data_IF_186587799560
#
_entry.id   IF_186587799560
#
_cell.length_a   1.000
_cell.length_b   1.000
_cell.length_c   1.000
_cell.angle_alpha   90.00
_cell.angle_beta   90.00
_cell.angle_gamma   90.00
#
_symmetry.space_group_name_H-M   'P 1'
#
loop_
_entity.id
_entity.type
_entity.pdbx_description
1 polymer ?
#
# COMPACT_ATOMS: atom_id res chain seq x y z
N UNK A 1 -25.64 17.19 7.68
CA UNK A 1 -24.41 16.72 7.74
C UNK A 1 -24.56 15.15 7.69
N UNK A 2 -23.96 14.09 6.91
CA UNK A 2 -23.98 13.38 6.19
C UNK A 2 -23.47 12.47 7.81
N UNK A 3 -24.44 11.30 8.23
CA UNK A 3 -24.19 11.23 9.20
C UNK A 3 -22.97 9.82 9.74
N UNK A 4 -22.62 9.84 8.57
CA UNK A 4 -21.21 8.85 8.28
C UNK A 4 -19.89 9.41 8.59
N UNK A 5 -20.16 11.17 8.75
CA UNK A 5 -18.15 11.85 8.38
C UNK A 5 -18.61 12.13 10.00
N UNK A 6 -18.03 12.16 11.16
CA UNK A 6 -17.92 12.59 12.17
C UNK A 6 -17.43 13.81 12.00
N UNK A 7 -17.95 14.32 13.19
CA UNK A 7 -17.45 16.19 12.99
C UNK A 7 -16.31 16.58 13.61
N UNK A 8 -15.24 15.95 13.96
CA UNK A 8 -14.36 16.15 14.16
C UNK A 8 -13.31 15.52 13.18
N UNK A 9 -13.49 15.40 11.94
CA UNK A 9 -12.34 14.96 10.71
C UNK A 9 -12.93 16.25 10.00
N UNK A 10 -11.30 16.41 9.48
CA UNK A 10 -11.12 17.17 8.49
C UNK A 10 -11.55 17.20 6.85
N UNK A 11 -12.18 17.61 6.12
CA UNK A 11 -12.24 17.05 4.57
C UNK A 11 -11.94 18.47 4.07
N UNK A 12 -10.69 18.52 3.17
CA UNK A 12 -10.52 19.77 2.34
C UNK A 12 -11.01 19.91 0.95
N UNK A 13 -12.00 21.36 0.97
CA UNK A 13 -12.30 21.45 -0.43
C UNK A 13 -12.01 21.13 -1.80
N UNK A 14 -12.51 20.20 -1.94
CA UNK A 14 -12.09 19.61 -3.63
C UNK A 14 -11.90 18.41 -3.73
N UNK A 15 -12.02 17.78 -2.17
CA UNK A 15 -11.79 16.06 -2.11
C UNK A 15 -13.50 15.39 -2.73
N UNK A 16 -13.52 14.74 -3.59
CA UNK A 16 -13.75 14.01 -3.81
C UNK A 16 -14.83 12.67 -2.70
N UNK A 17 -16.14 12.68 -2.07
CA UNK A 17 -16.46 11.73 -1.29
C UNK A 17 -17.75 11.22 -2.16
N UNK A 18 -17.91 9.38 -2.17
CA UNK A 18 -18.79 8.58 -2.49
C UNK A 18 -19.88 8.36 -1.63
N UNK A 19 -21.08 7.38 -2.11
CA UNK A 19 -21.81 7.29 -1.32
C UNK A 19 -21.73 6.74 -0.21
N UNK A 20 -22.26 6.82 0.91
CA UNK A 20 -22.44 5.46 2.28
C UNK A 20 -20.63 5.65 2.79
N UNK A 21 -19.72 6.60 2.67
CA UNK A 21 -18.53 6.64 3.20
C UNK A 21 -18.66 7.10 4.48
N UNK A 22 -18.07 6.41 5.46
CA UNK A 22 -17.55 6.17 6.45
C UNK A 22 -16.84 7.08 6.78
N UNK A 23 -16.14 8.07 7.59
CA UNK A 23 -14.97 8.73 7.77
C UNK A 23 -14.90 9.22 9.48
N UNK A 24 -14.07 8.53 10.46
CA UNK A 24 -14.03 7.90 11.24
C UNK A 24 -13.53 9.79 12.17
N UNK A 25 -13.58 9.60 13.54
CA UNK A 25 -12.92 11.43 14.02
C UNK A 25 -11.41 11.27 13.94
N UNK A 26 -11.24 12.36 13.88
CA UNK A 26 -9.38 13.41 14.09
C UNK A 26 -8.91 12.54 12.58
N UNK A 27 -9.66 12.48 11.75
CA UNK A 27 -9.17 11.83 10.49
C UNK A 27 -8.76 13.23 9.22
N UNK A 28 -8.37 13.20 8.22
CA UNK A 28 -7.34 14.27 7.75
C UNK A 28 -7.53 13.55 6.43
N UNK A 29 -8.42 14.35 5.56
CA UNK A 29 -8.75 14.04 3.95
C UNK A 29 -8.30 15.18 3.40
N UNK A 30 -7.14 15.80 2.48
CA UNK A 30 -6.59 16.32 1.78
C UNK A 30 -7.16 16.50 0.73
N UNK A 31 -7.03 17.86 -0.58
CA UNK A 31 -8.11 18.28 -0.98
C UNK A 31 -7.73 17.75 -2.41
N UNK A 32 -6.86 16.35 -2.64
CA UNK A 32 -6.17 15.85 -3.95
C UNK A 32 -6.76 14.23 -3.87
N UNK A 33 -7.83 13.98 -2.89
CA UNK A 33 -8.34 12.69 -2.89
C UNK A 33 -9.82 12.22 -3.42
N UNK A 34 -10.04 11.18 -3.88
CA UNK A 34 -11.63 10.39 -4.06
C UNK A 34 -11.25 9.44 -3.22
N UNK A 35 -12.36 8.96 -2.79
CA UNK A 35 -12.80 7.86 -1.93
C UNK A 35 -14.36 7.33 -2.32
N UNK A 36 -13.86 6.03 -3.08
CA UNK A 36 -15.33 5.27 -3.64
C UNK A 36 -16.13 4.50 -2.59
N UNK A 37 -17.64 4.67 -3.19
CA UNK A 37 -18.65 3.89 -2.50
C UNK A 37 -19.04 3.52 -1.03
N UNK A 38 -19.10 3.23 -0.35
CA UNK A 38 -19.23 2.21 0.72
C UNK A 38 -18.03 2.02 1.33
N UNK A 39 -16.70 3.02 0.76
CA UNK A 39 -15.81 3.17 1.97
C UNK A 39 -15.41 3.06 3.53
N UNK A 40 -15.03 2.61 4.43
CA UNK A 40 -14.68 3.14 5.74
C UNK A 40 -13.54 3.55 5.81
N UNK A 41 -13.34 4.83 6.39
CA UNK A 41 -11.99 5.42 6.70
C UNK A 41 -11.95 5.07 8.54
N UNK A 42 -11.31 4.86 9.01
CA UNK A 42 -11.18 4.92 10.61
C UNK A 42 -10.31 6.07 11.43
N UNK A 43 -10.05 6.05 12.31
CA UNK A 43 -9.97 7.39 13.02
C UNK A 43 -8.58 7.52 12.72
N UNK A 44 -8.13 9.20 13.60
CA UNK A 44 -6.64 9.12 12.83
C UNK A 44 -6.38 9.24 11.85
N UNK A 45 -6.41 8.47 10.47
CA UNK A 45 -6.12 8.69 8.94
C UNK A 45 -5.71 9.76 8.63
N UNK A 46 -5.07 9.64 7.53
CA UNK A 46 -4.63 11.07 7.00
C UNK A 46 -4.42 10.50 5.68
N UNK A 47 -5.09 11.55 4.76
CA UNK A 47 -5.20 10.54 3.25
C UNK A 47 -5.00 11.68 2.56
N UNK A 48 -4.29 11.65 1.32
CA UNK A 48 -3.85 12.83 0.27
C UNK A 48 -2.47 13.37 0.67
N UNK A 49 -1.78 12.92 1.72
CA UNK A 49 -0.56 13.62 1.98
C UNK A 49 0.01 14.37 0.82
N UNK A 50 0.83 15.16 0.56
CA UNK A 50 1.15 16.31 -0.40
C UNK A 50 2.92 15.94 -0.48
N UNK A 51 3.29 15.61 -1.62
CA UNK A 51 4.55 15.39 -1.83
C UNK A 51 5.12 16.29 -3.28
N UNK A 52 6.51 16.02 -3.56
CA UNK A 52 7.10 16.60 -4.45
C UNK A 52 8.13 15.66 -5.34
N UNK A 53 7.59 14.38 -4.71
CA UNK A 53 8.10 13.38 -5.23
C UNK A 53 6.61 12.79 -6.25
N UNK A 54 5.62 13.03 -6.26
CA UNK A 54 4.30 12.39 -6.42
C UNK A 54 4.41 12.90 -8.28
N UNK A 55 3.67 12.69 -8.74
CA UNK A 55 2.95 12.63 -10.18
C UNK A 55 2.28 13.95 -10.12
N UNK A 56 1.39 14.32 -9.27
CA UNK A 56 -0.07 15.24 -8.92
C UNK A 56 -1.09 14.50 -9.47
N UNK A 57 -1.74 13.17 -9.39
CA UNK A 57 -2.14 12.98 -9.59
C UNK A 57 -3.02 12.44 -8.51
N UNK A 58 -4.55 12.80 -8.05
CA UNK A 58 -5.40 12.37 -6.79
C UNK A 58 -4.78 10.93 -6.50
N UNK A 59 -4.79 10.48 -4.73
CA UNK A 59 -5.54 9.73 -3.94
C UNK A 59 -6.63 8.94 -4.83
N UNK A 60 -6.43 7.46 -5.06
CA UNK A 60 -8.10 7.08 -5.82
C UNK A 60 -7.86 5.72 -4.89
N UNK A 61 -8.86 5.77 -3.83
CA UNK A 61 -9.28 4.83 -2.93
C UNK A 61 -10.48 4.49 -3.89
N UNK A 62 -10.69 2.89 -3.78
CA UNK A 62 -11.83 2.52 -4.65
C UNK A 62 -12.66 2.12 -3.46
N UNK A 63 -14.14 1.25 -3.92
CA UNK A 63 -15.44 1.30 -3.48
C UNK A 63 -14.85 0.02 -2.56
N UNK A 64 -15.17 0.26 -1.41
CA UNK A 64 -15.90 -1.26 -0.09
C UNK A 64 -14.81 -1.24 0.46
N UNK A 65 -13.65 0.03 0.57
CA UNK A 65 -12.69 -0.24 1.16
C UNK A 65 -12.25 0.23 2.40
N UNK A 66 -11.47 -0.67 3.46
CA UNK A 66 -11.38 -0.45 4.68
C UNK A 66 -10.15 -0.30 5.15
N UNK A 67 -9.77 1.33 5.68
CA UNK A 67 -9.09 1.59 5.99
C UNK A 67 -9.00 1.94 7.53
N UNK A 68 -7.92 1.35 8.15
CA UNK A 68 -7.94 1.56 9.58
C UNK A 68 -7.58 2.28 10.16
N UNK A 69 -7.55 2.56 11.46
CA UNK A 69 -6.67 3.93 12.00
C UNK A 69 -5.20 3.84 11.90
N UNK A 70 -5.17 5.25 12.02
CA UNK A 70 -3.50 6.20 12.11
C UNK A 70 -3.02 5.43 10.66
N UNK A 71 -4.19 4.85 9.45
CA UNK A 71 -3.07 4.55 8.69
C UNK A 71 -2.83 6.03 7.64
N UNK A 72 -2.02 6.52 6.78
CA UNK A 72 -1.49 7.70 6.14
C UNK A 72 -1.03 7.22 4.49
N UNK A 73 -1.91 7.66 3.87
CA UNK A 73 -1.80 7.42 2.38
C UNK A 73 -1.25 8.56 1.42
N UNK A 74 0.28 8.74 0.76
CA UNK A 74 0.35 9.93 0.19
C UNK A 74 -0.65 10.17 -0.78
N UNK A 75 -0.44 11.50 -1.76
CA UNK A 75 -1.38 11.61 -3.31
C UNK A 75 -0.24 10.63 -3.86
N UNK A 76 -0.85 10.47 -5.47
CA UNK A 76 -0.47 10.22 -6.44
C UNK A 76 -0.35 8.56 -7.05
N UNK A 77 -1.46 7.86 -5.75
CA UNK A 77 -1.56 6.53 -5.47
C UNK A 77 -2.87 6.59 -5.94
N UNK A 78 -3.01 4.94 -6.49
CA UNK A 78 -4.08 4.68 -6.85
C UNK A 78 -4.50 3.22 -6.19
N UNK A 79 -5.43 2.61 -5.92
CA UNK A 79 -5.94 1.55 -5.18
C UNK A 79 -7.52 1.27 -6.03
N UNK A 80 -7.60 -0.53 -6.10
CA UNK A 80 -8.30 -0.60 -6.67
C UNK A 80 -9.73 -0.97 -5.94
N UNK A 81 -10.83 -1.14 -5.96
CA UNK A 81 -12.28 -1.68 -4.96
C UNK A 81 -11.11 -2.83 -4.08
N UNK A 82 -12.30 -2.36 -2.66
CA UNK A 82 -12.10 -3.60 -1.93
C UNK A 82 -10.54 -3.75 -1.19
N UNK A 83 -10.03 -2.28 -0.91
CA UNK A 83 -8.56 -2.36 -0.71
C UNK A 83 -9.12 -2.51 0.92
N UNK A 84 -8.03 -3.52 1.80
CA UNK A 84 -8.38 -3.57 3.81
C UNK A 84 -6.73 -3.36 4.32
N UNK A 85 -7.13 -2.53 4.84
CA UNK A 85 -5.44 -1.91 5.58
C UNK A 85 -5.82 -2.17 7.51
N UNK A 86 -4.24 -3.06 7.79
CA UNK A 86 -4.50 -2.99 9.36
C UNK A 86 -4.44 -1.49 9.96
N UNK A 87 -3.95 -1.08 11.29
CA UNK A 87 -3.78 -0.51 11.96
C UNK A 87 -2.42 0.52 11.07
N UNK A 88 -2.03 1.77 11.45
CA UNK A 88 -0.58 2.15 11.19
C UNK A 88 -0.30 1.93 10.21
N UNK A 89 -0.48 1.80 8.91
CA UNK A 89 -0.21 1.74 7.69
C UNK A 89 0.00 2.89 6.77
N UNK A 90 1.30 2.92 6.32
CA UNK A 90 2.35 4.01 5.61
C UNK A 90 1.95 3.60 4.30
N UNK A 91 1.17 4.45 3.18
CA UNK A 91 1.95 4.28 1.34
C UNK A 91 2.31 5.47 0.90
N UNK A 92 3.54 5.55 0.56
CA UNK A 92 4.00 6.56 -0.45
C UNK A 92 3.41 6.69 -1.80
N UNK A 93 4.15 7.91 -2.21
CA UNK A 93 2.96 8.46 -3.62
C UNK A 93 3.62 7.52 -4.76
N UNK A 94 2.95 7.34 -5.92
CA UNK A 94 3.23 6.66 -7.42
C UNK A 94 2.71 5.43 -6.76
N UNK A 95 2.46 4.84 -6.09
CA UNK A 95 2.03 3.50 -5.74
C UNK A 95 0.49 2.97 -6.53
N UNK A 96 0.46 2.06 -7.60
CA UNK A 96 -0.40 1.63 -8.33
C UNK A 96 -1.09 0.49 -7.65
N UNK A 97 -2.65 0.17 -7.17
CA UNK A 97 -2.51 -1.36 -6.89
C UNK A 97 -3.76 -1.62 -7.29
N UNK A 98 -4.08 -3.13 -7.80
CA UNK A 98 -5.13 -3.72 -8.51
C UNK A 98 -6.63 -3.51 -6.93
N UNK A 99 -7.66 -4.26 -7.49
CA UNK A 99 -8.64 -4.64 -6.52
C UNK A 99 -8.12 -5.98 -5.59
N UNK A 100 -8.77 -5.77 -4.22
CA UNK A 100 -8.32 -6.49 -3.12
C UNK A 100 -7.44 -6.69 -2.53
N UNK A 101 -6.32 -5.72 -2.66
CA UNK A 101 -5.47 -5.60 -1.32
C UNK A 101 -5.37 -5.39 -0.44
N UNK A 102 -4.60 -6.50 0.53
CA UNK A 102 -4.83 -6.67 2.07
C UNK A 102 -3.45 -5.56 2.41
N UNK A 103 -3.55 -5.25 3.28
CA UNK A 103 -2.16 -4.46 3.82
C UNK A 103 -1.64 -4.62 5.63
N UNK A 104 -1.60 -5.37 6.06
CA UNK A 104 -1.12 -5.53 7.67
C UNK A 104 -1.00 -4.59 8.20
N UNK A 105 -1.03 -4.84 9.34
CA UNK A 105 -0.69 -3.38 10.34
C UNK A 105 0.83 -3.34 10.35
N UNK A 106 1.10 -2.21 10.59
CA UNK A 106 2.72 -1.81 10.71
C UNK A 106 2.98 -1.89 8.86
N UNK A 107 2.11 -1.54 8.28
CA UNK A 107 2.58 -2.39 6.41
C UNK A 107 3.16 -0.81 6.35
N UNK A 108 4.51 -0.93 5.35
CA UNK A 108 4.96 0.26 4.51
C UNK A 108 5.81 -0.15 3.20
N UNK A 109 4.64 0.83 2.70
CA UNK A 109 5.45 0.97 0.73
C UNK A 109 5.83 2.18 0.68
N UNK A 110 6.98 2.15 0.22
CA UNK A 110 7.73 3.33 0.20
C UNK A 110 7.26 3.84 -1.40
N UNK A 111 6.44 3.67 -2.41
CA UNK A 111 6.51 4.46 -3.12
C UNK A 111 6.58 3.86 -4.65
N UNK A 112 6.37 4.64 -5.81
CA UNK A 112 6.34 3.68 -7.19
C UNK A 112 6.23 2.33 -7.58
N UNK A 113 4.96 1.50 -6.51
CA UNK A 113 5.14 0.34 -6.85
C UNK A 113 3.77 0.01 -7.31
N UNK A 114 4.22 -1.22 -8.22
CA UNK A 114 3.02 -1.66 -8.93
C UNK A 114 2.27 -3.28 -8.09
N UNK A 115 1.20 -3.28 -8.00
CA UNK A 115 1.17 -4.29 -7.10
C UNK A 115 -0.56 -5.04 -7.80
N UNK A 116 -0.53 -6.22 -8.24
CA UNK A 116 -1.48 -6.76 -8.83
C UNK A 116 -3.00 -6.60 -7.81
N UNK A 117 -3.59 -7.89 -8.26
CA UNK A 117 -4.99 -8.09 -7.88
C UNK A 117 -4.93 -9.23 -6.41
N UNK A 118 -5.68 -9.25 -5.63
CA UNK A 118 -5.96 -10.16 -4.50
C UNK A 118 -4.13 -10.26 -4.06
N UNK A 119 -3.40 -9.58 -3.97
CA UNK A 119 -2.52 -9.58 -2.96
C UNK A 119 -2.51 -9.54 -1.42
N UNK A 120 -1.74 -9.82 -0.44
CA UNK A 120 -2.09 -9.82 0.87
C UNK A 120 -0.17 -9.64 1.44
N UNK A 121 -0.34 -8.59 1.60
CA UNK A 121 0.86 -8.20 3.01
C UNK A 121 0.20 -8.83 4.16
N UNK A 122 0.84 -9.34 4.92
CA UNK A 122 0.85 -9.15 6.61
C UNK A 122 1.38 -8.10 7.27
N UNK A 123 1.79 -8.40 8.65
CA UNK A 123 1.81 -7.25 9.70
C UNK A 123 3.10 -6.50 9.11
N UNK A 124 3.74 -5.51 9.49
CA UNK A 124 5.30 -5.01 9.36
C UNK A 124 5.80 -5.27 8.12
N UNK A 125 5.31 -5.61 6.99
CA UNK A 125 5.60 -6.01 5.47
C UNK A 125 6.21 -4.60 4.82
N UNK A 126 7.66 -4.28 4.72
CA UNK A 126 8.18 -3.68 3.97
C UNK A 126 8.09 -3.29 2.34
N UNK A 127 7.77 -2.60 2.13
CA UNK A 127 7.68 -2.92 0.45
C UNK A 127 8.67 -1.89 -0.08
N UNK A 128 9.81 -2.25 -1.30
CA UNK A 128 10.99 -1.09 -1.29
C UNK A 128 10.55 -0.27 -2.53
N UNK A 129 10.63 0.78 -2.62
CA UNK A 129 10.52 1.30 -3.82
C UNK A 129 10.74 0.86 -5.37
N UNK A 130 9.85 0.95 -6.57
CA UNK A 130 10.36 0.21 -7.41
C UNK A 130 9.95 -1.10 -7.45
N UNK A 131 9.53 -1.71 -6.41
CA UNK A 131 8.89 -3.14 -6.10
C UNK A 131 7.69 -3.26 -7.68
N UNK A 132 7.48 -4.63 -8.12
CA UNK A 132 6.56 -4.99 -9.07
C UNK A 132 5.83 -6.56 -8.41
N UNK A 133 4.95 -6.46 -7.82
CA UNK A 133 4.42 -7.01 -7.34
C UNK A 133 2.96 -8.01 -8.27
N UNK A 134 2.91 -9.01 -8.45
CA UNK A 134 1.76 -9.93 -9.45
C UNK A 134 0.89 -10.25 -8.46
N UNK A 135 -0.50 -10.74 -8.88
CA UNK A 135 -1.70 -11.05 -7.94
C UNK A 135 -1.27 -12.27 -7.54
N UNK A 136 -2.88 -12.74 -6.68
CA UNK A 136 -2.65 -13.47 -5.48
C UNK A 136 -1.31 -13.93 -5.04
N UNK A 137 0.02 -12.98 -4.55
CA UNK A 137 1.38 -12.63 -3.98
C UNK A 137 0.64 -12.60 -2.40
N UNK A 138 1.43 -13.57 -1.66
CA UNK A 138 1.46 -13.68 -0.34
C UNK A 138 2.52 -13.32 0.73
N UNK A 139 2.72 -12.02 1.28
CA UNK A 139 4.20 -11.65 2.00
C UNK A 139 3.26 -11.95 3.18
N UNK A 140 4.09 -12.64 4.28
CA UNK A 140 4.05 -12.35 5.71
C UNK A 140 4.96 -11.77 6.51
N UNK A 141 4.46 -12.02 7.67
CA UNK A 141 5.23 -10.82 8.72
C UNK A 141 6.71 -10.58 8.66
N UNK A 142 7.33 -9.11 8.58
CA UNK A 142 8.65 -8.95 8.60
C UNK A 142 9.59 -9.13 7.74
N UNK A 143 8.70 -9.49 6.18
CA UNK A 143 9.22 -9.19 4.74
C UNK A 143 9.92 -8.09 4.67
N UNK A 144 11.08 -7.87 3.92
CA UNK A 144 11.25 -6.77 3.49
C UNK A 144 12.06 -6.78 2.48
N UNK A 145 11.38 -6.10 1.24
CA UNK A 145 12.07 -6.35 -0.34
C UNK A 145 12.91 -5.19 -0.52
N UNK A 146 14.17 -5.41 -0.66
CA UNK A 146 15.14 -4.23 -0.63
C UNK A 146 15.22 -3.37 -2.73
N UNK A 147 16.63 -2.51 -2.50
CA UNK A 147 16.28 -1.79 -3.73
C UNK A 147 17.36 -1.37 -4.19
N UNK A 148 18.27 -1.11 -3.56
CA UNK A 148 20.31 -0.19 -3.58
C UNK A 148 20.70 -1.70 -3.58
N UNK A 149 21.49 -1.98 -4.97
CA UNK A 149 22.54 -3.00 -4.84
C UNK A 149 23.59 -2.49 -4.36
N UNK A 150 24.14 -1.42 -3.77
CA UNK A 150 25.31 -1.17 -3.45
C UNK A 150 25.48 -0.01 -3.00
N UNK A 151 24.37 -0.13 -2.04
CA UNK A 151 24.02 1.21 -0.61
C UNK A 151 25.38 1.56 0.25
N UNK A 152 25.09 3.34 -0.17
CA UNK A 152 24.24 4.15 -0.83
C UNK A 152 24.20 4.39 -2.29
N UNK A 153 23.52 4.39 -3.13
CA UNK A 153 23.56 4.42 -4.45
C UNK A 153 22.10 5.52 -5.03
N UNK A 154 22.22 5.95 -5.82
CA UNK A 154 21.28 6.24 -7.32
C UNK A 154 20.45 5.24 -7.85
N UNK A 155 21.07 4.38 -7.87
CA UNK A 155 20.72 3.12 -8.96
C UNK A 155 19.50 2.21 -8.51
N UNK A 156 18.78 2.29 -8.44
CA UNK A 156 17.62 1.39 -7.27
C UNK A 156 16.96 0.26 -8.50
N UNK A 157 17.40 -0.87 -8.25
CA UNK A 157 16.32 -2.14 -8.74
C UNK A 157 15.53 -2.53 -7.64
N UNK A 158 14.19 -2.56 -8.06
CA UNK A 158 13.19 -2.77 -7.34
C UNK A 158 12.74 -4.72 -7.56
N UNK A 159 12.28 -5.49 -6.24
CA UNK A 159 12.37 -6.56 -6.15
C UNK A 159 10.69 -6.51 -7.16
N UNK A 160 11.27 -8.11 -7.96
CA UNK A 160 9.81 -8.66 -8.40
C UNK A 160 9.05 -10.13 -8.12
N UNK A 161 7.60 -9.90 -7.43
CA UNK A 161 7.09 -10.99 -6.75
C UNK A 161 6.18 -11.64 -8.44
N UNK A 162 6.06 -12.68 -9.10
CA UNK A 162 5.66 -12.67 -9.82
C UNK A 162 3.96 -13.77 -9.26
N UNK A 163 3.02 -13.91 -10.50
CA UNK A 163 1.83 -14.54 -9.69
C UNK A 163 1.79 -15.34 -8.89
N UNK A 164 1.03 -15.71 -7.59
CA UNK A 164 0.68 -16.88 -6.75
C UNK A 164 2.46 -17.10 -5.77
N UNK A 165 3.47 -16.10 -6.27
CA UNK A 165 4.58 -16.53 -5.63
C UNK A 165 4.06 -16.03 -3.54
N UNK A 166 4.79 -16.56 -2.86
CA UNK A 166 4.82 -16.81 -1.12
C UNK A 166 6.21 -16.71 -0.84
N UNK A 167 6.46 -15.49 -0.46
CA UNK A 167 7.19 -14.88 1.11
C UNK A 167 7.14 -15.16 2.18
N UNK A 168 7.38 -16.57 3.16
CA UNK A 168 7.14 -16.33 4.34
C UNK A 168 7.76 -15.64 4.87
N UNK A 169 7.27 -15.73 6.51
CA UNK A 169 8.16 -14.37 7.51
C UNK A 169 9.61 -13.91 7.43
N UNK A 170 9.79 -13.12 7.91
CA UNK A 170 11.14 -12.26 8.46
C UNK A 170 12.05 -12.69 7.24
N UNK A 171 11.69 -13.03 5.94
CA UNK A 171 12.76 -13.17 4.61
C UNK A 171 13.05 -11.49 4.05
N UNK A 172 13.95 -11.62 3.55
CA UNK A 172 14.75 -10.02 3.03
C UNK A 172 15.03 -10.73 1.69
N UNK A 173 14.62 -9.79 0.38
CA UNK A 173 14.51 -9.95 -1.07
C UNK A 173 15.65 -9.09 -1.22
N UNK A 174 16.76 -9.18 -1.80
CA UNK A 174 18.25 -8.50 -2.42
C UNK A 174 17.44 -7.61 -3.42
N UNK A 175 18.32 -6.53 -3.59
CA UNK A 175 17.51 -5.94 -5.05
C UNK A 175 18.04 -6.21 -6.56
N UNK A 176 16.59 -6.35 -7.01
CA UNK A 176 16.69 -6.63 -8.36
C UNK A 176 16.24 -8.32 -8.62
N UNK A 177 16.21 -9.05 -7.47
CA UNK A 177 15.97 -10.43 -7.77
C UNK A 177 14.34 -10.04 -8.01
N UNK A 178 14.09 -11.48 -8.64
CA UNK A 178 12.85 -11.65 -9.45
C UNK A 178 12.88 -13.43 -8.35
N UNK A 179 11.44 -13.58 -8.07
CA UNK A 179 10.82 -14.74 -7.25
C UNK A 179 9.80 -15.23 -8.52
N UNK A 180 10.26 -16.56 -8.58
CA UNK A 180 9.48 -16.32 -10.05
C UNK A 180 7.62 -17.52 -9.05
N UNK A 181 6.30 -17.63 -10.67
CA UNK A 181 5.08 -17.78 -9.95
C UNK A 181 5.12 -19.26 -9.46
N UNK A 182 4.52 -18.83 -8.78
CA UNK A 182 4.35 -20.14 -7.54
C UNK A 182 5.51 -20.64 -6.59
N UNK A 183 6.44 -20.21 -6.58
CA UNK A 183 7.83 -20.04 -5.90
C UNK A 183 7.13 -19.91 -4.53
N UNK A 184 7.86 -20.33 -3.62
CA UNK A 184 7.89 -20.09 -2.04
C UNK A 184 9.43 -20.09 -1.34
N UNK A 185 9.47 -18.69 -1.30
CA UNK A 185 10.45 -18.25 -0.51
C UNK A 185 10.91 -18.43 1.37
N UNK A 186 11.26 -19.34 1.78
CA UNK A 186 11.54 -19.92 3.49
C UNK A 186 11.63 -18.87 4.20
N UNK A 187 10.98 -19.00 5.36
CA UNK A 187 10.99 -18.18 6.77
C UNK A 187 12.21 -17.92 7.39
N UNK A 188 13.05 -16.31 7.42
CA UNK A 188 13.98 -15.81 7.23
C UNK A 188 14.93 -15.88 6.50
N UNK A 189 14.68 -16.54 5.29
CA UNK A 189 15.42 -16.51 4.07
C UNK A 189 15.99 -15.11 3.51
N UNK A 190 16.91 -15.11 3.31
CA UNK A 190 18.32 -13.70 2.55
C UNK A 190 18.35 -14.05 0.89
N UNK A 191 17.32 -13.94 0.32
CA UNK A 191 17.40 -14.07 -1.49
C UNK A 191 18.31 -13.23 -1.82
N UNK A 192 19.57 -13.65 -2.20
CA UNK A 192 20.71 -12.59 -2.85
C UNK A 192 20.28 -13.10 -4.78
N UNK A 193 19.35 -14.43 -5.07
CA UNK A 193 19.46 -14.55 -6.60
C UNK A 193 17.57 -15.06 -7.47
N UNK A 194 17.89 -15.04 -8.11
CA UNK A 194 16.34 -15.07 -8.80
C UNK A 194 15.85 -16.69 -8.38
N UNK A 195 14.77 -16.65 -7.45
CA UNK A 195 13.97 -18.17 -7.20
C UNK A 195 13.10 -18.33 -8.69
N UNK A 196 13.24 -19.56 -9.36
CA UNK A 196 12.36 -19.82 -10.43
C UNK A 196 11.38 -20.34 -9.60
#
# INVERSE_FOLDING_TARGET
MNLNIHPTSYIAPGAVIGNDVVIGPLSIIHKNVSIGDGTIVGSYCELGVETTLGNGTRLEIGKQSTIRSHSVFYESSQFGDRLVTGHRVTVRENTVAGENLQIGTLGDIQGDCTIGDFVRFHSNVHIGKKSTIGNFVWVFPYVVLTNDPTPPSETLLGVTLDDFSIIATMAVILPGVRIGQHALVAASACVGKDVP
#
